data_IF_483800427519
#
_entry.id   IF_483800427519
#
_cell.length_a   1.000
_cell.length_b   1.000
_cell.length_c   1.000
_cell.angle_alpha   90.00
_cell.angle_beta   90.00
_cell.angle_gamma   90.00
#
_symmetry.space_group_name_H-M   'P 1'
#
loop_
_entity.id
_entity.type
_entity.pdbx_description
1 polymer ?
#
# COMPACT_ATOMS: atom_id res chain seq x y z
N UNK A 1 28.72 49.93 -6.85
CA UNK A 1 27.63 50.44 -7.31
C UNK A 1 27.07 51.43 -5.93
N UNK A 2 27.49 52.60 -5.98
CA UNK A 2 26.54 54.13 -6.05
C UNK A 2 25.94 53.98 -5.04
N UNK A 3 25.89 55.02 -3.74
CA UNK A 3 26.15 57.05 -4.14
C UNK A 3 26.57 57.07 -2.92
N UNK A 4 27.05 57.91 -2.44
CA UNK A 4 27.37 59.83 -2.35
C UNK A 4 27.06 59.82 -0.51
N UNK A 5 27.97 60.33 -0.02
CA UNK A 5 28.41 61.54 1.02
C UNK A 5 27.15 62.37 1.49
N UNK A 6 26.46 61.72 2.53
CA UNK A 6 25.48 62.94 2.83
C UNK A 6 25.84 64.19 3.62
N UNK A 7 25.82 65.46 2.87
CA UNK A 7 26.38 66.95 3.31
C UNK A 7 25.44 67.15 4.27
N UNK A 8 26.08 67.50 5.33
CA UNK A 8 25.34 68.25 6.38
C UNK A 8 25.41 69.51 5.97
N UNK A 9 24.58 70.37 5.56
CA UNK A 9 24.31 71.33 5.54
C UNK A 9 24.18 72.21 6.97
N UNK A 10 24.86 72.97 7.74
CA UNK A 10 24.43 73.58 8.72
C UNK A 10 23.93 74.79 8.17
N UNK A 11 22.70 75.29 8.68
CA UNK A 11 21.95 76.75 8.39
C UNK A 11 22.44 77.44 9.51
N UNK A 12 23.10 78.77 8.64
CA UNK A 12 23.47 79.93 9.46
C UNK A 12 22.32 80.96 9.80
N UNK A 13 21.50 81.73 10.48
CA UNK A 13 20.88 82.14 10.20
C UNK A 13 21.50 83.69 10.81
N UNK A 14 21.80 84.67 10.24
CA UNK A 14 22.04 85.91 9.90
C UNK A 14 20.35 87.04 10.43
N UNK A 15 20.54 87.68 11.44
CA UNK A 15 19.08 88.36 11.30
C UNK A 15 20.09 89.85 11.49
N UNK A 16 19.79 90.74 10.78
CA UNK A 16 19.64 92.02 10.45
C UNK A 16 18.84 92.52 11.16
N UNK A 17 18.90 93.68 12.20
CA UNK A 17 18.30 94.84 12.23
C UNK A 17 18.35 96.05 11.16
N UNK A 18 16.95 96.14 11.07
CA UNK A 18 17.24 97.56 9.93
C UNK A 18 15.93 98.72 10.62
N UNK A 19 16.06 99.98 11.66
CA UNK A 19 15.76 101.01 11.71
C UNK A 19 16.05 101.79 10.89
N UNK A 20 15.61 102.39 9.77
CA UNK A 20 14.21 103.19 9.77
C UNK A 20 14.03 104.42 8.98
N UNK A 21 12.90 104.47 8.32
CA UNK A 21 12.18 105.47 7.75
C UNK A 21 12.80 106.10 7.01
N UNK A 22 12.23 106.03 5.60
CA UNK A 22 12.53 106.86 4.39
C UNK A 22 10.98 106.86 3.29
N UNK A 23 9.99 108.18 3.48
CA UNK A 23 9.10 107.60 3.21
C UNK A 23 9.27 107.81 1.38
N UNK A 24 8.64 107.66 0.47
CA UNK A 24 7.93 107.79 -0.59
C UNK A 24 7.29 106.84 -1.55
N UNK A 25 6.22 106.97 -2.12
CA UNK A 25 5.48 106.70 -2.59
C UNK A 25 4.73 105.19 -3.09
N UNK A 26 3.51 104.84 -3.63
CA UNK A 26 2.82 104.07 -3.44
C UNK A 26 2.45 103.13 -4.45
N UNK A 27 3.89 102.90 -5.18
CA UNK A 27 4.44 101.78 -5.87
C UNK A 27 5.02 100.81 -5.48
N UNK A 28 6.32 101.16 -4.49
CA UNK A 28 6.83 100.88 -3.68
C UNK A 28 6.42 99.89 -2.76
N UNK A 29 5.44 99.81 -2.09
CA UNK A 29 4.78 98.97 -1.41
C UNK A 29 3.94 97.98 -2.18
N UNK A 30 3.66 98.10 -3.40
CA UNK A 30 3.23 96.85 -4.41
C UNK A 30 4.63 96.25 -4.87
N UNK A 31 5.34 96.15 -5.11
CA UNK A 31 6.92 95.26 -5.50
C UNK A 31 7.45 95.00 -3.97
N UNK A 32 7.10 94.98 -3.05
CA UNK A 32 7.72 94.65 -1.36
C UNK A 32 6.43 93.56 -1.14
N UNK A 33 4.97 94.04 -1.75
CA UNK A 33 4.16 92.98 -1.10
C UNK A 33 4.13 91.86 -2.33
N UNK A 34 5.04 92.12 -3.30
CA UNK A 34 4.81 91.04 -4.45
C UNK A 34 6.11 90.23 -3.84
N UNK A 35 7.25 91.05 -3.75
CA UNK A 35 8.35 89.99 -3.31
C UNK A 35 8.33 89.44 -1.31
N UNK A 36 7.19 89.77 -0.54
CA UNK A 36 6.85 89.15 0.19
C UNK A 36 5.97 88.04 0.09
N UNK A 37 5.21 87.87 -1.14
CA UNK A 37 3.95 87.16 -1.19
C UNK A 37 4.94 85.73 -1.95
N UNK A 38 5.91 86.29 -3.03
CA UNK A 38 6.28 85.25 -3.61
C UNK A 38 7.88 84.54 -2.65
N UNK A 39 8.22 85.17 -2.11
CA UNK A 39 9.01 84.50 -0.84
C UNK A 39 8.14 83.36 0.32
N UNK A 40 6.85 84.23 0.06
CA UNK A 40 5.68 83.40 1.61
C UNK A 40 5.52 81.61 0.87
N UNK A 41 5.02 82.16 -0.99
CA UNK A 41 4.91 80.86 -1.58
C UNK A 41 5.72 79.83 -1.92
N UNK A 42 7.30 80.48 -1.94
CA UNK A 42 8.23 79.68 -1.85
C UNK A 42 8.75 79.29 -0.52
N UNK A 43 8.18 79.76 0.35
CA UNK A 43 8.54 78.74 2.44
C UNK A 43 7.01 78.13 2.32
N UNK A 44 5.84 78.09 1.87
CA UNK A 44 5.18 77.48 1.79
C UNK A 44 5.74 75.58 0.88
N UNK A 45 5.92 76.64 -0.14
CA UNK A 45 6.22 75.08 -1.14
C UNK A 45 7.34 74.58 -0.74
N UNK A 46 8.62 74.65 -0.07
CA UNK A 46 9.62 73.94 0.67
C UNK A 46 9.10 73.47 1.52
N UNK A 47 8.25 74.16 2.80
CA UNK A 47 7.25 73.21 3.76
C UNK A 47 6.77 72.33 3.08
N UNK A 48 5.93 71.94 2.36
CA UNK A 48 5.40 71.22 1.78
C UNK A 48 6.25 70.09 0.75
N UNK A 49 6.79 70.66 0.68
CA UNK A 49 8.46 69.34 -0.11
C UNK A 49 8.65 68.42 1.30
N UNK A 50 9.21 69.68 2.21
CA UNK A 50 9.47 68.49 3.54
C UNK A 50 8.46 67.80 4.57
N UNK A 51 7.47 68.23 4.20
CA UNK A 51 6.47 67.32 4.70
C UNK A 51 6.30 66.28 3.88
N UNK A 52 6.19 66.21 2.73
CA UNK A 52 6.41 65.22 1.39
C UNK A 52 6.87 64.24 1.88
N UNK A 53 8.70 64.30 1.91
CA UNK A 53 9.70 63.78 2.25
C UNK A 53 9.95 63.22 3.83
N UNK A 54 8.59 64.01 4.28
CA UNK A 54 8.60 63.58 6.06
C UNK A 54 7.86 62.05 5.71
N UNK A 55 6.70 62.07 5.18
CA UNK A 55 5.85 61.12 4.93
C UNK A 55 6.17 59.99 4.73
N UNK A 56 7.50 60.52 3.15
CA UNK A 56 7.80 58.82 2.39
C UNK A 56 8.79 58.67 3.13
N UNK A 57 9.46 59.66 4.49
CA UNK A 57 10.16 58.29 4.98
C UNK A 57 9.66 57.60 6.43
N UNK A 58 8.50 58.54 6.62
CA UNK A 58 7.75 57.47 7.62
C UNK A 58 7.28 56.54 7.23
N UNK A 59 6.78 56.43 6.30
CA UNK A 59 6.31 55.14 4.82
C UNK A 59 7.12 54.25 5.29
N UNK A 60 8.51 54.80 4.21
CA UNK A 60 9.71 53.45 4.16
C UNK A 60 10.08 53.03 5.51
N UNK A 61 10.02 53.96 6.54
CA UNK A 61 10.46 53.06 7.82
C UNK A 61 9.61 52.10 8.60
N UNK A 62 7.90 52.35 8.26
CA UNK A 62 7.01 51.27 8.50
C UNK A 62 7.04 50.13 7.42
N UNK A 63 7.02 50.26 6.15
CA UNK A 63 7.52 48.91 5.28
C UNK A 63 9.04 48.31 5.64
N UNK A 64 10.19 48.89 6.37
CA UNK A 64 11.21 48.52 6.29
C UNK A 64 11.18 47.84 7.81
N UNK A 65 10.34 48.06 8.77
CA UNK A 65 10.34 47.26 9.45
C UNK A 65 9.01 45.94 9.63
N UNK A 66 8.29 46.30 8.83
CA UNK A 66 7.17 45.17 8.25
C UNK A 66 8.41 43.91 7.58
N UNK A 67 9.61 44.40 6.64
CA UNK A 67 10.29 43.29 5.71
C UNK A 67 11.36 43.10 7.18
N UNK A 68 11.14 43.40 8.34
CA UNK A 68 12.17 42.89 9.07
C UNK A 68 11.75 41.91 9.88
N UNK A 69 10.28 42.32 10.65
CA UNK A 69 9.83 41.13 11.02
C UNK A 69 9.36 40.06 9.94
N UNK A 70 9.08 40.31 8.70
CA UNK A 70 9.03 39.01 8.11
C UNK A 70 9.87 38.12 8.34
N UNK A 71 11.02 39.10 7.31
CA UNK A 71 12.29 38.35 7.48
C UNK A 71 12.81 37.52 8.62
N UNK A 72 12.83 37.90 9.76
CA UNK A 72 12.70 36.92 10.88
C UNK A 72 12.09 36.36 11.53
N UNK A 73 10.40 36.10 10.87
CA UNK A 73 9.47 35.14 10.37
C UNK A 73 10.06 33.73 9.69
N UNK A 74 10.24 34.03 8.61
CA UNK A 74 10.50 33.73 7.52
C UNK A 74 12.52 32.68 7.59
N UNK A 75 13.12 33.26 8.61
CA UNK A 75 13.81 32.89 9.01
C UNK A 75 14.14 31.92 10.12
N UNK A 76 13.45 32.16 10.96
CA UNK A 76 12.40 31.25 12.05
C UNK A 76 11.78 29.64 11.49
N UNK A 77 10.79 29.88 10.47
CA UNK A 77 10.34 28.84 9.81
C UNK A 77 11.42 28.13 8.96
N UNK A 78 12.45 28.73 8.23
CA UNK A 78 13.54 28.03 7.49
C UNK A 78 14.09 27.26 8.66
N UNK A 79 14.74 27.66 9.34
CA UNK A 79 15.04 26.90 10.78
C UNK A 79 14.47 25.79 11.16
N UNK A 80 13.27 25.34 11.42
CA UNK A 80 12.08 24.90 11.64
C UNK A 80 12.06 23.52 10.43
N UNK A 81 12.63 23.98 9.27
CA UNK A 81 12.35 23.10 8.21
C UNK A 81 13.67 21.50 8.27
N UNK A 82 14.56 22.15 8.77
CA UNK A 82 15.90 20.73 9.12
C UNK A 82 15.46 19.70 9.36
N UNK A 83 14.66 20.51 10.89
CA UNK A 83 13.95 19.27 12.38
C UNK A 83 13.14 18.91 11.40
N UNK A 84 12.12 19.01 11.02
CA UNK A 84 10.88 18.56 10.37
C UNK A 84 11.57 17.78 9.73
N UNK A 85 12.05 17.96 8.68
CA UNK A 85 12.71 16.86 7.57
C UNK A 85 13.59 16.02 8.43
N UNK A 86 14.36 16.30 9.70
CA UNK A 86 15.18 15.31 10.30
C UNK A 86 14.13 14.01 11.26
N UNK A 87 12.88 14.74 11.36
CA UNK A 87 11.59 13.92 12.08
C UNK A 87 10.86 13.09 11.43
N UNK A 88 10.41 13.29 9.92
CA UNK A 88 10.49 12.45 8.88
C UNK A 88 11.16 11.18 8.52
N UNK A 89 12.35 11.75 8.13
CA UNK A 89 13.60 10.98 7.49
C UNK A 89 13.90 9.68 8.80
N UNK A 90 13.68 10.21 10.25
CA UNK A 90 13.21 9.13 11.45
C UNK A 90 12.08 8.30 11.39
N UNK A 91 11.52 8.86 11.20
CA UNK A 91 9.99 8.51 11.54
C UNK A 91 9.76 7.07 10.44
N UNK A 92 10.34 7.57 9.29
CA UNK A 92 10.33 6.70 7.88
C UNK A 92 11.25 5.36 8.07
N UNK A 93 12.22 5.73 9.26
CA UNK A 93 13.57 4.91 9.36
C UNK A 93 12.68 3.81 10.33
N UNK A 94 12.22 4.05 11.46
CA UNK A 94 11.62 3.70 12.56
C UNK A 94 10.42 2.64 11.89
N UNK A 95 9.72 3.11 11.17
CA UNK A 95 8.59 2.24 10.56
C UNK A 95 9.13 1.81 9.54
N UNK A 96 9.74 1.81 8.69
CA UNK A 96 10.47 0.57 7.65
C UNK A 96 11.08 -0.47 8.50
N UNK A 97 11.69 -0.22 10.20
CA UNK A 97 12.48 -1.10 10.51
C UNK A 97 11.52 -1.44 11.04
N UNK A 98 10.48 -1.57 12.08
CA UNK A 98 9.12 -2.04 12.04
C UNK A 98 8.86 -3.18 11.31
N UNK A 99 8.26 -2.44 10.48
CA UNK A 99 7.71 -3.61 9.20
C UNK A 99 8.62 -4.50 8.78
N UNK A 100 9.41 -4.31 8.39
CA UNK A 100 10.93 -5.28 8.23
C UNK A 100 10.51 -6.52 9.53
N UNK A 101 10.63 -6.05 10.63
CA UNK A 101 11.05 -6.96 11.88
C UNK A 101 9.59 -8.04 11.52
N UNK A 102 8.50 -6.98 11.86
CA UNK A 102 7.52 -7.86 11.78
C UNK A 102 7.00 -8.94 10.47
N UNK A 103 8.09 -8.61 9.46
CA UNK A 103 7.51 -9.26 8.33
C UNK A 103 8.37 -10.69 8.45
N UNK A 104 9.44 -10.33 9.03
CA UNK A 104 10.68 -10.84 9.64
C UNK A 104 9.87 -12.02 9.86
N UNK A 105 9.33 -11.92 11.81
CA UNK A 105 9.46 -12.36 12.28
C UNK A 105 8.19 -13.33 11.87
N UNK A 106 6.95 -12.42 11.42
CA UNK A 106 5.81 -13.88 10.59
C UNK A 106 6.58 -14.85 9.30
N UNK A 107 7.66 -14.42 8.78
CA UNK A 107 8.21 -15.53 7.76
C UNK A 107 8.80 -16.82 8.64
N UNK A 108 9.79 -16.12 9.65
CA UNK A 108 10.14 -16.97 10.78
C UNK A 108 9.10 -17.82 11.01
N UNK A 109 8.22 -17.76 11.68
CA UNK A 109 6.74 -18.01 12.28
C UNK A 109 6.13 -19.04 11.17
N UNK A 110 6.14 -18.77 9.79
CA UNK A 110 5.43 -19.49 8.94
C UNK A 110 6.19 -20.61 8.52
N UNK A 111 7.94 -20.70 8.49
CA UNK A 111 8.88 -21.70 8.41
C UNK A 111 8.73 -22.78 9.55
N UNK A 112 8.53 -21.60 10.61
CA UNK A 112 9.20 -23.03 12.06
C UNK A 112 7.52 -23.67 11.82
N UNK A 113 5.93 -23.09 11.34
CA UNK A 113 5.13 -23.74 11.81
C UNK A 113 4.78 -24.88 10.16
N UNK A 114 5.57 -24.54 8.88
CA UNK A 114 5.71 -25.61 8.25
C UNK A 114 6.52 -26.86 8.22
N UNK A 115 7.48 -26.60 9.18
CA UNK A 115 8.62 -27.01 9.83
C UNK A 115 7.88 -28.29 10.66
N UNK A 116 6.82 -27.67 11.73
CA UNK A 116 5.77 -28.66 12.67
C UNK A 116 5.42 -29.95 11.76
N UNK A 117 4.44 -29.03 10.29
CA UNK A 117 3.72 -30.07 9.81
C UNK A 117 3.76 -30.85 8.78
N UNK A 118 5.36 -30.88 8.39
CA UNK A 118 6.24 -32.03 7.71
C UNK A 118 6.85 -32.72 8.70
N UNK A 119 7.35 -32.47 9.64
CA UNK A 119 7.60 -33.20 11.05
C UNK A 119 6.70 -34.23 11.49
N UNK A 120 5.33 -33.58 11.81
CA UNK A 120 4.15 -34.33 11.43
C UNK A 120 3.82 -35.94 10.71
N UNK A 121 3.99 -35.20 9.61
CA UNK A 121 3.27 -36.13 8.43
C UNK A 121 4.41 -37.18 8.50
N UNK A 122 5.62 -36.67 8.46
CA UNK A 122 6.88 -37.95 8.26
C UNK A 122 6.68 -38.91 10.02
N UNK A 123 6.27 -38.61 10.59
CA UNK A 123 6.06 -39.07 12.66
C UNK A 123 4.58 -40.26 12.15
N UNK A 124 3.58 -39.63 11.26
CA UNK A 124 2.55 -40.22 11.63
C UNK A 124 2.02 -40.02 9.98
N UNK A 125 2.59 -41.28 9.32
CA UNK A 125 2.19 -40.89 7.80
C UNK A 125 0.69 -40.85 7.34
N UNK A 126 -0.12 -41.74 8.62
CA UNK A 126 -1.95 -41.83 8.22
C UNK A 126 -2.52 -40.51 8.12
N UNK A 127 -1.93 -39.24 8.65
CA UNK A 127 -2.16 -38.11 8.61
C UNK A 127 -2.55 -37.29 7.04
N UNK A 128 -1.20 -38.17 6.20
CA UNK A 128 -0.47 -37.53 5.13
C UNK A 128 -1.71 -38.45 4.02
N UNK A 129 -1.33 -38.30 2.88
CA UNK A 129 -1.79 -38.25 1.47
C UNK A 129 -0.46 -39.02 0.22
N UNK A 130 -0.90 -40.04 -0.31
CA UNK A 130 0.41 -39.90 -1.36
C UNK A 130 0.42 -38.38 -2.22
N UNK A 131 -0.73 -37.54 -2.18
CA UNK A 131 -0.38 -36.52 -3.50
C UNK A 131 0.06 -35.58 -2.82
N UNK A 132 0.66 -35.90 -1.54
CA UNK A 132 1.44 -34.86 -0.80
C UNK A 132 2.88 -34.49 -1.51
N UNK A 133 3.06 -35.40 -2.35
CA UNK A 133 4.63 -35.41 -3.12
C UNK A 133 4.35 -34.46 -4.55
N UNK A 134 2.88 -34.15 -4.96
CA UNK A 134 2.14 -33.36 -5.62
C UNK A 134 2.58 -31.65 -5.19
N UNK A 135 2.57 -31.61 -3.91
CA UNK A 135 2.89 -30.29 -3.66
C UNK A 135 4.26 -29.53 -3.56
N UNK A 136 3.45 -27.91 -3.65
CA UNK A 136 5.01 -26.94 -3.94
C UNK A 136 4.68 -26.30 -2.42
N UNK A 137 6.39 -25.35 -1.94
CA UNK A 137 6.41 -24.83 -0.62
C UNK A 137 4.99 -23.81 -0.62
N UNK A 138 4.52 -23.10 -1.96
CA UNK A 138 3.52 -22.81 -1.71
C UNK A 138 2.10 -23.02 -0.69
N UNK A 139 2.12 -24.07 -1.52
CA UNK A 139 0.81 -24.60 -0.42
C UNK A 139 1.34 -25.21 0.87
N UNK A 140 2.24 -25.54 1.17
CA UNK A 140 2.78 -25.85 2.75
C UNK A 140 2.25 -24.23 3.52
N UNK A 141 2.94 -23.17 3.13
CA UNK A 141 3.00 -21.71 3.45
C UNK A 141 1.28 -21.64 3.51
N UNK A 142 0.32 -21.68 2.84
CA UNK A 142 -0.45 -21.13 2.14
C UNK A 142 -1.85 -22.06 3.68
N UNK A 143 -1.43 -23.34 4.14
CA UNK A 143 -1.78 -24.21 5.20
C UNK A 143 -1.74 -23.35 6.48
N UNK A 144 -0.45 -22.85 6.59
CA UNK A 144 0.09 -22.37 7.73
C UNK A 144 -0.18 -21.21 8.10
N UNK A 145 -0.40 -20.58 6.97
CA UNK A 145 -0.29 -18.77 7.20
C UNK A 145 -0.91 -17.94 8.67
N UNK A 146 -2.06 -18.37 8.52
CA UNK A 146 -3.00 -17.83 9.20
C UNK A 146 -3.05 -18.70 10.76
N UNK A 147 -3.07 -19.29 10.88
CA UNK A 147 -3.41 -20.95 11.85
C UNK A 147 -2.40 -20.50 13.33
N UNK A 148 -3.41 -20.51 14.15
CA UNK A 148 -2.42 -21.40 15.19
C UNK A 148 -2.46 -23.07 16.05
N UNK A 149 -0.99 -23.24 15.29
CA UNK A 149 -1.17 -24.61 15.34
C UNK A 149 -0.48 -25.33 16.35
N UNK A 150 -0.94 -25.16 18.02
CA UNK A 150 -0.73 -24.97 19.04
C UNK A 150 -2.54 -25.98 19.46
N UNK A 151 -3.69 -25.75 18.59
CA UNK A 151 -4.63 -25.70 18.74
C UNK A 151 -5.00 -27.10 17.72
N UNK A 152 -5.41 -28.23 18.44
CA UNK A 152 -5.30 -29.69 17.47
C UNK A 152 -6.02 -29.31 15.98
N UNK A 153 -7.76 -28.42 16.25
CA UNK A 153 -8.35 -28.20 15.37
C UNK A 153 -7.74 -27.14 14.60
N UNK A 154 -7.01 -26.60 14.56
CA UNK A 154 -6.46 -25.52 13.65
C UNK A 154 -5.10 -26.35 12.82
N UNK A 155 -4.55 -27.65 14.04
CA UNK A 155 -3.70 -28.68 12.85
C UNK A 155 -4.26 -29.43 11.98
N UNK A 156 -5.59 -29.92 12.60
CA UNK A 156 -5.93 -30.87 11.44
C UNK A 156 -6.92 -29.84 10.38
N UNK A 157 -6.82 -28.58 10.68
CA UNK A 157 -7.11 -28.10 8.99
C UNK A 157 -6.50 -27.78 8.44
N UNK A 158 -5.44 -27.22 9.20
CA UNK A 158 -3.61 -27.10 8.27
C UNK A 158 -3.76 -28.42 7.56
N UNK A 159 -3.92 -29.69 8.08
CA UNK A 159 -3.39 -30.85 7.41
C UNK A 159 -4.82 -31.07 6.12
N UNK A 160 -5.96 -30.59 6.51
CA UNK A 160 -6.83 -30.93 5.58
C UNK A 160 -6.81 -29.97 4.28
N UNK A 161 -6.23 -28.82 4.63
CA UNK A 161 -6.03 -27.80 3.47
C UNK A 161 -4.60 -28.21 2.34
N UNK A 162 -3.89 -29.09 2.89
CA UNK A 162 -3.02 -29.94 2.13
C UNK A 162 -3.18 -30.79 1.49
N UNK A 163 -4.11 -31.51 2.26
CA UNK A 163 -5.09 -32.68 1.36
C UNK A 163 -5.34 -32.26 0.27
N UNK A 164 -6.71 -31.19 0.36
CA UNK A 164 -7.69 -30.53 -0.44
C UNK A 164 -6.27 -30.10 -1.64
N UNK A 165 -4.99 -29.34 -1.16
CA UNK A 165 -4.48 -28.71 -2.47
C UNK A 165 -3.34 -30.20 -2.98
N UNK A 166 -2.84 -31.28 -2.57
CA UNK A 166 -2.53 -32.30 -3.01
C UNK A 166 -3.47 -33.06 -4.13
N UNK A 167 -4.66 -33.12 -3.46
CA UNK A 167 -5.91 -33.42 -4.37
C UNK A 167 -6.32 -32.88 -5.49
N UNK A 168 -6.20 -31.51 -5.12
CA UNK A 168 -6.41 -30.49 -6.56
C UNK A 168 -5.36 -30.78 -7.91
N UNK A 169 -4.00 -30.88 -7.21
CA UNK A 169 -3.03 -31.19 -8.25
C UNK A 169 -3.14 -32.33 -9.24
N UNK A 170 -3.52 -33.18 -8.25
CA UNK A 170 -3.42 -34.49 -8.95
C UNK A 170 -5.02 -34.55 -9.84
N UNK A 171 -6.64 -33.65 -9.36
CA UNK A 171 -7.20 -33.35 -10.34
C UNK A 171 -6.91 -32.97 -11.80
N UNK A 172 -5.85 -31.71 -11.39
CA UNK A 172 -5.29 -30.42 -12.53
C UNK A 172 -4.99 -31.77 -13.46
N UNK A 173 -4.07 -32.91 -13.16
CA UNK A 173 -3.47 -33.91 -13.76
C UNK A 173 -4.39 -34.91 -14.45
N UNK A 174 -5.58 -35.04 -13.75
CA UNK A 174 -6.30 -36.29 -13.98
C UNK A 174 -7.34 -36.19 -14.87
N UNK A 175 -8.03 -34.63 -14.77
CA UNK A 175 -8.71 -34.13 -15.73
C UNK A 175 -8.28 -34.06 -17.44
N UNK A 176 -7.19 -34.10 -17.84
CA UNK A 176 -6.66 -34.15 -19.18
C UNK A 176 -6.19 -35.57 -19.30
N UNK A 177 -6.01 -36.16 -18.90
CA UNK A 177 -5.54 -37.58 -19.08
C UNK A 177 -7.03 -38.43 -19.24
N UNK A 178 -8.04 -38.60 -18.35
CA UNK A 178 -9.27 -38.51 -18.67
C UNK A 178 -9.87 -38.20 -19.59
N UNK A 179 -9.94 -37.40 -20.14
CA UNK A 179 -10.67 -36.90 -21.36
C UNK A 179 -9.71 -37.29 -23.16
N UNK A 180 -8.55 -37.36 -22.72
CA UNK A 180 -7.58 -37.90 -23.40
C UNK A 180 -8.26 -39.52 -24.30
N UNK A 181 -8.30 -40.23 -22.94
CA UNK A 181 -8.50 -41.52 -22.72
C UNK A 181 -9.89 -42.00 -23.74
N UNK A 182 -10.73 -40.90 -22.47
CA UNK A 182 -12.10 -41.39 -23.85
C UNK A 182 -12.54 -40.63 -25.26
N UNK A 183 -11.59 -39.54 -25.51
CA UNK A 183 -11.48 -39.55 -26.81
C UNK A 183 -10.46 -40.61 -27.40
N UNK A 184 -9.45 -41.65 -27.44
CA UNK A 184 -9.12 -42.65 -27.58
C UNK A 184 -9.94 -43.79 -27.31
N UNK A 185 -10.63 -43.86 -26.54
CA UNK A 185 -12.11 -45.21 -26.67
C UNK A 185 -13.46 -44.79 -27.05
N UNK A 186 -13.57 -44.53 -27.96
CA UNK A 186 -15.06 -43.80 -27.98
C UNK A 186 -15.74 -43.48 -27.50
N UNK A 187 -15.46 -42.48 -26.67
CA UNK A 187 -15.99 -41.66 -25.41
C UNK A 187 -16.53 -42.74 -24.23
N UNK A 188 -15.66 -44.12 -24.33
CA UNK A 188 -16.12 -44.79 -23.26
C UNK A 188 -15.15 -44.11 -21.87
N UNK A 189 -15.92 -43.96 -20.56
CA UNK A 189 -15.27 -43.84 -19.28
C UNK A 189 -14.42 -45.14 -19.09
N UNK A 190 -13.04 -44.97 -18.30
CA UNK A 190 -11.87 -45.82 -17.89
C UNK A 190 -13.21 -46.99 -17.13
N UNK A 191 -12.44 -48.22 -16.88
CA UNK A 191 -13.06 -49.11 -16.24
C UNK A 191 -12.19 -49.19 -15.05
N UNK A 192 -10.84 -49.25 -15.24
CA UNK A 192 -10.27 -48.85 -14.10
C UNK A 192 -8.89 -47.99 -13.96
N UNK A 193 -8.57 -47.24 -13.15
CA UNK A 193 -7.86 -46.14 -12.98
C UNK A 193 -6.60 -46.15 -13.78
N UNK A 194 -6.04 -47.64 -13.25
CA UNK A 194 -4.65 -47.43 -13.62
C UNK A 194 -4.85 -47.77 -15.36
N UNK A 195 -5.80 -47.67 -16.52
CA UNK A 195 -5.45 -47.57 -17.54
C UNK A 195 -5.56 -45.75 -17.99
N UNK A 196 -5.76 -45.23 -16.87
CA UNK A 196 -4.87 -43.40 -16.98
C UNK A 196 -3.64 -43.42 -17.45
N UNK A 197 -2.79 -44.73 -16.46
CA UNK A 197 -1.67 -44.40 -16.25
C UNK A 197 -0.72 -43.78 -18.22
N UNK A 198 -0.68 -43.70 -18.97
CA UNK A 198 -0.46 -43.85 -20.13
C UNK A 198 -0.59 -42.63 -20.61
N UNK A 199 -1.57 -41.59 -20.41
CA UNK A 199 -2.41 -40.49 -20.07
C UNK A 199 -1.51 -39.41 -19.74
N UNK A 200 -0.86 -40.06 -18.37
CA UNK A 200 -0.44 -38.27 -17.47
C UNK A 200 0.81 -37.87 -18.39
N UNK A 201 0.90 -36.74 -17.94
CA UNK A 201 1.52 -35.74 -18.90
C UNK A 201 2.40 -34.57 -17.75
N UNK A 202 3.99 -34.75 -17.38
CA UNK A 202 4.38 -35.17 -18.51
C UNK A 202 5.18 -36.89 -17.95
N UNK A 203 5.04 -37.12 -16.62
CA UNK A 203 5.15 -38.80 -16.80
C UNK A 203 3.88 -39.21 -15.85
N UNK A 204 3.61 -40.76 -15.81
CA UNK A 204 2.68 -41.40 -15.16
C UNK A 204 2.64 -40.99 -13.95
N UNK A 205 1.72 -41.00 -12.86
CA UNK A 205 1.51 -40.49 -11.62
C UNK A 205 1.78 -42.08 -10.65
N UNK A 206 2.16 -41.49 -9.43
CA UNK A 206 2.36 -43.12 -8.33
C UNK A 206 1.06 -43.57 -8.45
N UNK A 207 1.17 -45.01 -8.21
CA UNK A 207 0.38 -45.67 -8.22
C UNK A 207 -0.89 -45.60 -6.97
N UNK A 208 0.22 -45.52 -5.70
CA UNK A 208 -0.41 -45.09 -4.60
C UNK A 208 -1.47 -43.89 -4.43
N UNK A 209 -1.44 -43.32 -5.76
CA UNK A 209 -2.36 -42.09 -5.66
C UNK A 209 -3.46 -42.87 -6.18
N UNK A 210 -3.26 -43.28 -7.16
CA UNK A 210 -4.88 -44.33 -7.96
C UNK A 210 -5.24 -44.98 -6.81
N UNK A 211 -5.09 -45.82 -6.45
CA UNK A 211 -5.29 -46.63 -5.38
C UNK A 211 -6.19 -46.01 -4.13
N UNK A 212 -6.25 -44.24 -4.02
CA UNK A 212 -7.40 -43.97 -3.15
C UNK A 212 -8.45 -43.26 -3.55
N UNK A 213 -8.60 -44.01 -5.14
CA UNK A 213 -9.96 -43.46 -6.26
C UNK A 213 -10.47 -44.07 -6.42
N UNK A 214 -11.67 -44.22 -6.65
CA UNK A 214 -12.57 -44.87 -7.30
C UNK A 214 -13.71 -44.79 -8.49
N UNK A 215 -14.12 -45.42 -9.33
CA UNK A 215 -14.74 -45.03 -10.66
C UNK A 215 -16.62 -45.45 -9.71
N UNK A 216 -17.09 -44.58 -9.93
CA UNK A 216 -18.74 -44.39 -9.77
C UNK A 216 -19.62 -44.13 -10.58
N UNK A 217 -21.00 -44.83 -10.98
CA UNK A 217 -21.69 -43.64 -11.53
C UNK A 217 -22.13 -42.57 -10.40
N UNK A 218 -22.20 -41.66 -11.56
CA UNK A 218 -22.49 -40.10 -11.07
C UNK A 218 -23.78 -39.95 -10.17
N UNK A 219 -24.75 -40.92 -10.53
CA UNK A 219 -25.98 -41.11 -9.15
C UNK A 219 -25.67 -41.50 -8.07
N UNK A 220 -24.48 -41.79 -7.59
CA UNK A 220 -24.49 -42.63 -6.05
C UNK A 220 -23.95 -41.37 -5.90
N UNK A 221 -23.16 -40.01 -6.24
CA UNK A 221 -22.92 -39.09 -5.49
C UNK A 221 -23.62 -37.98 -6.09
N UNK A 222 -25.32 -37.40 -5.53
CA UNK A 222 -25.68 -36.41 -6.19
C UNK A 222 -25.39 -35.44 -6.03
N UNK A 223 -24.45 -35.80 -4.44
CA UNK A 223 -24.28 -34.02 -3.94
C UNK A 223 -23.12 -32.90 -4.83
N UNK A 224 -22.76 -33.66 -5.59
CA UNK A 224 -21.05 -33.34 -6.35
C UNK A 224 -22.03 -32.29 -7.47
N UNK A 225 -23.44 -32.93 -7.50
CA UNK A 225 -24.06 -31.92 -8.65
C UNK A 225 -23.11 -32.38 -10.23
N UNK A 226 -23.06 -33.62 -10.36
CA UNK A 226 -22.00 -33.95 -11.40
C UNK A 226 -22.95 -34.36 -12.84
N UNK A 227 -22.71 -33.79 -14.06
CA UNK A 227 -23.82 -33.82 -15.34
C UNK A 227 -23.07 -35.14 -15.93
N UNK A 228 -21.88 -36.01 -15.64
CA UNK A 228 -21.58 -37.40 -16.28
C UNK A 228 -22.54 -38.66 -15.80
N UNK A 229 -22.44 -39.63 -16.55
CA UNK A 229 -22.98 -40.56 -15.73
C UNK A 229 -22.10 -41.25 -15.22
N UNK A 230 -20.34 -41.21 -14.89
CA UNK A 230 -19.55 -41.90 -14.02
C UNK A 230 -18.73 -40.77 -13.79
N UNK A 231 -18.11 -40.99 -12.39
CA UNK A 231 -17.04 -40.17 -12.33
C UNK A 231 -16.02 -40.77 -11.22
N UNK A 232 -15.03 -40.14 -10.94
CA UNK A 232 -13.92 -40.81 -10.28
C UNK A 232 -13.60 -39.62 -9.29
N UNK A 233 -14.01 -40.38 -7.41
CA UNK A 233 -13.66 -39.92 -6.36
C UNK A 233 -12.32 -40.58 -5.50
N UNK A 234 -12.13 -39.55 -4.39
CA UNK A 234 -11.98 -40.84 -3.31
C UNK A 234 -12.64 -41.55 -3.04
N UNK A 235 -11.91 -42.96 -2.12
CA UNK A 235 -12.59 -43.54 -1.25
C UNK A 235 -13.48 -43.40 -0.05
N UNK A 236 -12.24 -42.76 0.61
CA UNK A 236 -12.63 -42.38 2.15
C UNK A 236 -12.09 -40.91 2.16
N UNK A 237 -12.54 -40.41 3.09
CA UNK A 237 -11.60 -39.21 3.75
C UNK A 237 -10.67 -39.51 4.64
N UNK A 238 -9.27 -38.72 4.74
CA UNK A 238 -8.39 -38.88 6.19
C UNK A 238 -9.07 -38.53 7.54
N UNK A 239 -9.79 -37.08 6.85
CA UNK A 239 -10.59 -36.37 8.14
C UNK A 239 -11.84 -36.23 7.96
N UNK A 240 -12.88 -36.94 8.01
CA UNK A 240 -14.29 -36.64 7.23
C UNK A 240 -15.09 -35.12 8.05
N UNK A 241 -14.30 -34.68 8.98
CA UNK A 241 -14.62 -33.65 9.77
C UNK A 241 -14.34 -32.01 8.68
N UNK A 242 -13.03 -32.38 8.18
CA UNK A 242 -12.39 -31.01 7.40
C UNK A 242 -12.39 -31.58 5.94
N UNK A 243 -12.02 -32.55 5.58
CA UNK A 243 -11.40 -32.83 4.65
C UNK A 243 -12.95 -33.04 3.64
N UNK A 244 -12.44 -32.28 2.40
CA UNK A 244 -13.92 -32.09 1.44
C UNK A 244 -13.77 -33.55 0.39
N UNK A 245 -15.13 -33.58 -0.07
CA UNK A 245 -15.10 -34.72 -1.41
C UNK A 245 -14.79 -34.12 -2.82
N UNK A 246 -13.98 -34.53 -3.67
CA UNK A 246 -14.41 -34.05 -4.86
C UNK A 246 -14.85 -35.32 -6.41
N UNK A 247 -14.95 -34.69 -7.38
CA UNK A 247 -15.07 -35.75 -8.31
C UNK A 247 -15.01 -34.99 -9.45
N UNK A 248 -14.22 -35.66 -10.55
CA UNK A 248 -13.45 -35.41 -12.09
C UNK A 248 -14.70 -36.60 -12.63
N UNK A 249 -15.23 -35.61 -13.31
CA UNK A 249 -15.72 -37.00 -14.96
C UNK A 249 -15.57 -35.67 -16.18
N UNK A 250 -16.14 -36.28 -17.15
CA UNK A 250 -15.96 -36.32 -18.49
C UNK A 250 -16.28 -34.91 -18.82
N UNK A 251 -15.68 -33.82 -19.25
CA UNK A 251 -15.36 -32.12 -19.15
C UNK A 251 -16.42 -31.68 -17.84
N UNK A 252 -16.23 -32.18 -16.73
CA UNK A 252 -16.72 -31.43 -15.53
C UNK A 252 -15.73 -32.07 -14.40
N UNK A 253 -15.50 -30.86 -13.36
CA UNK A 253 -15.05 -31.26 -11.79
C UNK A 253 -15.91 -30.66 -10.78
N UNK A 254 -15.57 -31.06 -9.91
CA UNK A 254 -16.82 -30.17 -8.52
C UNK A 254 -16.07 -30.68 -7.52
N UNK A 255 -16.42 -30.26 -6.48
CA UNK A 255 -15.68 -30.33 -5.14
C UNK A 255 -16.81 -29.71 -3.88
N UNK A 256 -17.16 -30.24 -2.88
CA UNK A 256 -18.34 -30.48 -1.89
C UNK A 256 -18.00 -30.13 -0.55
N UNK A 257 -17.72 -29.11 0.33
CA UNK A 257 -18.07 -29.41 1.83
C UNK A 257 -18.81 -30.01 2.44
N UNK A 258 -18.53 -29.74 4.09
CA UNK A 258 -18.40 -31.00 4.88
C UNK A 258 -20.62 -30.81 5.08
N UNK A 259 -21.62 -32.07 5.31
CA UNK A 259 -20.96 -32.87 5.31
C UNK A 259 -20.95 -33.99 3.83
N UNK A 260 -20.46 -33.74 2.75
CA UNK A 260 -20.24 -34.49 1.79
C UNK A 260 -20.08 -35.81 1.64
N UNK A 261 -18.76 -36.03 3.01
CA UNK A 261 -18.79 -37.72 3.30
C UNK A 261 -19.94 -38.45 4.45
N UNK A 262 -20.83 -37.94 4.76
CA UNK A 262 -22.04 -38.60 5.88
C UNK A 262 -23.43 -38.73 4.59
N UNK A 263 -23.04 -38.93 3.14
CA UNK A 263 -24.17 -39.04 2.83
C UNK A 263 -24.33 -41.26 2.94
N UNK A 264 -25.51 -41.48 3.35
CA UNK A 264 -25.55 -43.00 3.01
C UNK A 264 -25.32 -43.52 1.62
N UNK A 265 -24.17 -44.08 1.57
CA UNK A 265 -23.94 -45.24 0.47
C UNK A 265 -24.99 -46.30 0.56
N UNK A 266 -25.94 -45.66 -0.66
CA UNK A 266 -26.81 -46.74 -1.02
C UNK A 266 -25.74 -48.15 -0.88
N UNK A 267 -25.72 -49.36 -0.33
CA UNK A 267 -25.62 -50.65 -0.44
C UNK A 267 -25.27 -51.18 -1.57
N UNK A 268 -24.21 -51.74 -2.37
CA UNK A 268 -24.11 -52.06 -3.55
C UNK A 268 -24.65 -53.86 -3.52
#
# INVERSE_FOLDING_TARGET
MAMTTRQKTAIIVALIPAFGIGVYKAHQTSTLRAQVQTFQQQQATLSDQINQVTRDRDTAQRQLAALRDENKRLSQNTAELPKLRSEVTRLNAATNTASSSATEIALKSWSSKVGLVKQRVNQTPEVGIPEFQLLNEEDWLAAVKDRNLDEDKEFRRALSTLRMAGEKRFAEMLRPALDKYIESHNGQFPTALSQLQSYFEPAPVDEAILQRYVILPGKELPSLLMTGDWLITQKKPVDAEFDLRFGVSKNSWAQQGVPSWNEPSRPL
#
